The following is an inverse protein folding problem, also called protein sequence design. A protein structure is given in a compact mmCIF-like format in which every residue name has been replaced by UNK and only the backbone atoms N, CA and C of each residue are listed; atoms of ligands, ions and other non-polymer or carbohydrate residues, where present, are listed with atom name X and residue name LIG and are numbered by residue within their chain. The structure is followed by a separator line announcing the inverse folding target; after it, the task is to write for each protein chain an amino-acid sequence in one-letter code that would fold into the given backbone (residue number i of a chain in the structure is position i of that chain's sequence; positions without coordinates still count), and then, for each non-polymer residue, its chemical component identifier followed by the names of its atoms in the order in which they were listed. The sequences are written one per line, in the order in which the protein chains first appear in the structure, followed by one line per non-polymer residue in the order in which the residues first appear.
data_IF_935551227172
#
_entry.id   IF_935551227172
#
_cell.length_a   1.000
_cell.length_b   1.000
_cell.length_c   1.000
_cell.angle_alpha   90.00
_cell.angle_beta   90.00
_cell.angle_gamma   90.00
#
_symmetry.space_group_name_H-M   'P 1'
#
loop_
_entity.id
_entity.type
_entity.pdbx_description
1 polymer ?
#
# COMPACT_ATOMS: atom_id res chain seq x y z
N UNK A 1 -8.63 -7.00 -18.22
CA UNK A 1 -8.56 -5.72 -18.26
C UNK A 1 -6.56 -5.10 -17.01
N UNK A 2 -5.79 -5.25 -17.78
CA UNK A 2 -4.70 -5.28 -16.95
C UNK A 2 -4.47 -4.09 -16.33
N UNK A 3 -4.98 -2.70 -16.73
CA UNK A 3 -5.21 -1.78 -15.42
C UNK A 3 -5.81 -1.90 -14.75
N UNK A 4 -6.57 -2.62 -14.59
CA UNK A 4 -7.75 -2.85 -13.09
C UNK A 4 -6.97 -4.25 -12.44
N UNK A 5 -6.13 -4.88 -13.03
CA UNK A 5 -5.40 -5.69 -12.20
C UNK A 5 -4.18 -4.98 -11.39
N UNK A 6 -3.22 -4.47 -12.36
CA UNK A 6 -2.20 -3.37 -12.09
C UNK A 6 -2.53 -2.18 -10.66
N UNK A 7 -3.69 -2.00 -10.93
CA UNK A 7 -3.43 -0.50 -10.13
C UNK A 7 -4.02 -0.51 -9.08
N UNK A 8 -3.33 -0.14 -8.53
CA UNK A 8 -3.44 -0.30 -6.37
C UNK A 8 -5.06 -0.13 -5.82
N UNK A 9 -5.32 1.29 -6.57
CA UNK A 9 -6.39 2.08 -6.23
C UNK A 9 -7.55 1.66 -6.85
N UNK A 10 -7.29 1.03 -8.21
CA UNK A 10 -8.65 0.49 -9.18
C UNK A 10 -9.24 -0.87 -8.45
N UNK A 11 -7.84 -1.86 -7.84
CA UNK A 11 -8.59 -2.89 -7.72
C UNK A 11 -9.63 -3.08 -6.06
N UNK A 12 -8.88 -1.66 -5.73
CA UNK A 12 -10.20 -0.90 -4.40
C UNK A 12 -11.58 -1.21 -4.59
N UNK A 13 -11.89 -0.82 -5.70
CA UNK A 13 -13.15 -0.23 -6.52
C UNK A 13 -13.57 -1.63 -7.01
N UNK A 14 -12.56 -2.46 -7.46
CA UNK A 14 -12.91 -4.01 -7.93
C UNK A 14 -13.01 -5.31 -7.08
N UNK A 15 -12.62 -5.16 -5.32
CA UNK A 15 -12.96 -5.38 -4.79
C UNK A 15 -14.04 -6.36 -4.20
N UNK A 16 -15.26 -5.62 -4.88
CA UNK A 16 -16.99 -6.06 -5.05
C UNK A 16 -17.03 -7.86 -5.61
N UNK A 17 -16.27 -8.12 -6.46
CA UNK A 17 -16.30 -9.54 -6.80
C UNK A 17 -15.95 -10.33 -5.70
N UNK A 18 -16.80 -11.51 -5.50
CA UNK A 18 -17.15 -11.73 -3.97
C UNK A 18 -16.07 -13.05 -3.87
N UNK A 19 -15.07 -12.78 -4.51
CA UNK A 19 -13.49 -13.76 -4.55
C UNK A 19 -12.23 -13.46 -3.26
N UNK A 20 -12.56 -12.60 -2.73
CA UNK A 20 -11.66 -11.74 -1.99
C UNK A 20 -12.11 -11.96 -0.79
N UNK A 21 -11.49 -12.01 1.04
CA UNK A 21 -11.74 -12.81 1.97
C UNK A 21 -12.11 -11.14 2.92
N UNK A 22 -13.02 -11.23 3.47
CA UNK A 22 -12.72 -9.55 4.49
C UNK A 22 -11.21 -8.85 5.38
N UNK A 23 -10.73 -10.38 5.63
CA UNK A 23 -9.37 -9.86 5.67
C UNK A 23 -8.57 -9.82 4.85
N UNK A 24 -8.58 -9.97 3.23
CA UNK A 24 -8.06 -9.42 2.41
C UNK A 24 -8.22 -8.35 2.16
N UNK A 25 -9.75 -7.56 2.00
CA UNK A 25 -9.96 -6.22 2.13
C UNK A 25 -9.20 -5.08 3.01
N UNK A 26 -9.43 -5.87 4.23
CA UNK A 26 -8.89 -5.17 5.34
C UNK A 26 -7.04 -4.45 4.92
N UNK A 27 -6.60 -5.62 4.81
CA UNK A 27 -4.80 -5.63 4.36
C UNK A 27 -4.90 -4.89 3.39
N UNK A 28 -5.49 -5.02 2.11
CA UNK A 28 -5.29 -3.90 0.84
C UNK A 28 -5.25 -2.42 1.61
N UNK A 29 -6.57 -2.28 2.15
CA UNK A 29 -7.21 -0.75 2.45
C UNK A 29 -6.18 -0.31 3.46
N UNK A 30 -5.66 -1.49 4.36
CA UNK A 30 -4.46 -0.62 5.36
C UNK A 30 -3.14 -0.18 5.07
N UNK A 31 -2.69 -0.74 3.75
CA UNK A 31 -1.24 -0.87 2.77
C UNK A 31 -1.50 0.25 2.55
N UNK A 32 -2.99 0.66 1.97
CA UNK A 32 -2.99 1.86 1.38
C UNK A 32 -3.21 3.27 2.34
N UNK A 33 -3.63 3.03 3.33
CA UNK A 33 -3.81 4.20 4.40
C UNK A 33 -2.42 4.35 4.78
N UNK A 34 -1.65 3.22 5.08
CA UNK A 34 -0.11 3.29 5.66
C UNK A 34 0.96 4.19 4.81
N UNK A 35 0.65 3.84 3.24
CA UNK A 35 1.81 4.82 2.83
C UNK A 35 1.16 5.75 2.68
N UNK A 36 -0.04 6.15 2.63
CA UNK A 36 -0.39 7.84 2.36
C UNK A 36 -0.15 8.42 4.00
N UNK A 37 -0.37 7.77 5.16
CA UNK A 37 -0.36 8.72 6.53
C UNK A 37 1.46 8.42 6.68
N UNK A 38 2.29 7.39 5.83
CA UNK A 38 3.64 8.02 6.09
C UNK A 38 4.17 8.76 4.90
N UNK A 39 3.53 8.97 3.78
CA UNK A 39 3.37 9.76 2.88
C UNK A 39 3.06 11.69 3.92
N UNK A 40 2.61 11.64 4.22
CA UNK A 40 1.66 12.95 5.15
C UNK A 40 2.63 13.23 5.84
N UNK A 41 3.31 12.42 7.07
CA UNK A 41 4.31 12.82 8.11
C UNK A 41 5.23 13.44 7.35
N UNK A 42 6.00 12.28 6.28
CA UNK A 42 6.89 12.83 5.53
C UNK A 42 7.06 14.50 5.33
N UNK A 43 6.17 14.90 5.07
CA UNK A 43 5.56 16.22 4.28
C UNK A 43 5.81 17.04 5.56
N UNK A 44 4.74 16.76 6.40
CA UNK A 44 5.07 17.56 7.72
C UNK A 44 6.05 17.56 8.58
N UNK A 45 7.19 16.61 8.68
CA UNK A 45 8.25 17.13 9.65
C UNK A 45 9.10 17.58 8.45
N UNK A 46 9.23 17.44 7.05
CA UNK A 46 9.73 18.12 6.20
C UNK A 46 9.51 19.81 6.02
N UNK A 47 8.07 20.49 6.39
CA UNK A 47 7.32 21.35 6.27
C UNK A 47 8.10 22.43 7.89
N UNK A 48 7.70 21.43 9.01
CA UNK A 48 8.34 21.84 10.58
C UNK A 48 10.14 22.16 10.43
N UNK A 49 10.72 21.47 9.65
CA UNK A 49 12.11 21.62 9.41
C UNK A 49 12.70 22.50 8.63
N UNK A 50 11.82 23.27 7.54
CA UNK A 50 11.80 24.15 6.55
C UNK A 50 11.63 25.55 7.63
N UNK A 51 10.64 25.83 8.78
CA UNK A 51 10.20 26.72 9.07
C UNK A 51 9.73 26.57 10.71
N UNK A 52 11.14 26.27 11.33
CA UNK A 52 10.90 26.07 12.80
C UNK A 52 9.91 26.54 13.59
N UNK A 53 9.50 26.56 14.82
CA UNK A 53 8.83 27.84 15.12
C UNK A 53 9.84 28.62 16.00
N UNK A 54 9.18 29.95 16.58
CA UNK A 54 10.69 30.90 17.16
C UNK A 54 10.76 30.35 18.39
N UNK A 55 12.08 29.85 18.44
CA UNK A 55 12.93 29.78 19.51
C UNK A 55 13.16 31.05 20.60
N UNK A 56 12.97 32.06 19.76
CA UNK A 56 13.06 33.30 20.57
C UNK A 56 15.04 33.89 20.85
N UNK A 57 15.58 33.23 19.81
CA UNK A 57 17.04 33.33 19.71
C UNK A 57 17.47 34.60 18.59
N UNK A 58 16.52 34.67 18.04
CA UNK A 58 16.40 36.10 16.74
C UNK A 58 16.87 37.33 18.19
N UNK A 59 16.37 38.08 19.03
CA UNK A 59 16.59 38.90 20.04
C UNK A 59 17.67 38.96 20.41
N UNK A 60 18.45 37.71 20.90
CA UNK A 60 20.13 37.73 21.14
C UNK A 60 21.06 38.27 20.40
N UNK A 61 20.47 38.40 19.10
CA UNK A 61 21.41 38.77 18.11
C UNK A 61 21.81 40.75 18.06
N UNK A 62 23.02 41.28 18.74
CA UNK A 62 23.46 42.82 17.99
C UNK A 62 23.44 43.21 16.69
N UNK A 63 24.35 42.04 15.95
CA UNK A 63 24.88 42.54 15.03
C UNK A 63 23.90 41.38 13.60
N UNK A 64 24.06 42.70 12.90
CA UNK A 64 23.28 42.31 11.42
C UNK A 64 23.86 40.69 11.06
N UNK A 65 25.26 40.96 10.84
CA UNK A 65 25.60 39.82 10.39
C UNK A 65 25.64 38.47 10.86
N UNK A 66 25.79 38.22 12.46
CA UNK A 66 25.31 37.67 13.24
C UNK A 66 23.35 36.96 13.17
N UNK A 67 22.58 38.11 12.93
CA UNK A 67 21.34 37.91 12.61
C UNK A 67 20.96 36.89 11.55
N UNK A 68 21.91 37.44 10.01
CA UNK A 68 21.73 36.74 9.44
C UNK A 68 22.96 35.28 9.16
N UNK A 69 23.26 34.65 10.41
CA UNK A 69 24.07 33.12 10.83
C UNK A 69 23.18 32.26 10.39
N UNK A 70 21.77 32.18 10.71
CA UNK A 70 20.85 31.01 10.64
C UNK A 70 20.19 31.38 9.53
N UNK A 71 20.51 30.06 8.37
CA UNK A 71 19.47 30.14 7.39
C UNK A 71 18.81 28.99 7.42
N UNK A 72 17.93 29.11 6.39
CA UNK A 72 16.65 28.00 5.85
C UNK A 72 17.25 27.03 5.48
N UNK A 73 16.86 25.67 5.63
CA UNK A 73 17.41 24.31 5.35
C UNK A 73 17.44 24.26 3.85
N UNK A 74 16.22 24.90 3.13
CA UNK A 74 15.94 24.42 1.68
C UNK A 74 16.30 25.69 0.89
N UNK A 75 16.56 26.65 1.35
CA UNK A 75 17.12 27.85 1.20
C UNK A 75 17.82 28.45 1.37
N UNK A 76 19.10 28.52 1.23
CA UNK A 76 19.95 29.55 1.49
C UNK A 76 20.10 30.98 1.42
N UNK A 77 19.00 31.45 0.67
CA UNK A 77 18.96 32.57 0.13
C UNK A 77 17.56 33.85 1.25
N UNK A 78 17.59 32.45 1.78
CA UNK A 78 16.36 33.09 3.23
C UNK A 78 17.10 32.86 4.47
N UNK A 79 16.92 33.63 5.54
CA UNK A 79 17.61 33.95 6.94
C UNK A 79 16.34 33.51 7.85
N UNK A 80 16.76 32.47 9.03
CA UNK A 80 15.45 32.62 10.14
C UNK A 80 15.09 33.60 10.80
N UNK A 81 15.93 34.74 10.99
CA UNK A 81 15.88 36.30 11.23
C UNK A 81 16.02 37.47 10.14
N UNK A 82 14.93 37.93 10.50
CA UNK A 82 15.61 39.31 9.81
C UNK A 82 15.49 40.51 10.75
N UNK A 83 16.30 41.42 9.85
CA UNK A 83 17.61 42.72 10.49
C UNK A 83 16.36 43.85 10.15
N UNK A 84 15.71 44.70 11.10
CA UNK A 84 15.32 45.72 10.73
C UNK A 84 15.75 46.88 11.29
N UNK A 85 16.13 47.51 10.45
CA UNK A 85 17.16 49.00 10.17
C UNK A 85 16.05 50.16 10.59
N UNK A 86 14.94 49.93 11.15
CA UNK A 86 14.09 50.83 12.12
C UNK A 86 13.06 50.21 12.96
N UNK A 87 13.65 49.86 13.87
CA UNK A 87 13.05 49.01 14.96
C UNK A 87 12.47 50.51 15.63
N UNK A 88 10.39 49.47 15.43
CA UNK A 88 9.57 50.76 16.61
C UNK A 88 10.26 50.78 18.37
N UNK A 89 10.08 52.29 18.80
CA UNK A 89 10.54 51.81 20.24
C UNK A 89 9.92 50.67 21.19
N UNK A 90 11.32 50.18 21.75
CA UNK A 90 11.05 48.39 22.27
C UNK A 90 10.89 47.07 21.47
N UNK A 91 11.23 47.27 20.39
CA UNK A 91 11.81 46.30 19.86
C UNK A 91 12.73 46.22 19.41
N UNK A 92 13.89 45.01 19.29
CA UNK A 92 14.97 44.36 19.26
C UNK A 92 15.27 44.65 17.32
N UNK A 93 16.26 44.91 17.10
CA UNK A 93 17.22 44.97 15.57
C UNK A 93 16.82 44.21 14.68
N UNK A 94 16.73 42.35 15.39
CA UNK A 94 16.71 41.12 14.87
C UNK A 94 15.34 40.77 15.58
N UNK A 95 14.32 40.58 14.46
CA UNK A 95 13.31 39.51 14.70
C UNK A 95 12.96 38.38 14.13
N UNK A 96 12.09 37.47 14.64
CA UNK A 96 12.00 36.40 13.80
C UNK A 96 11.11 36.15 12.70
N UNK A 97 11.59 35.97 11.60
CA UNK A 97 10.87 35.92 10.45
C UNK A 97 10.02 34.91 9.93
N UNK A 98 8.37 35.01 9.77
CA UNK A 98 7.64 34.42 9.53
C UNK A 98 7.69 33.57 8.12
N UNK A 99 8.58 32.07 7.59
CA UNK A 99 8.55 31.59 6.45
C UNK A 99 7.34 31.61 5.71
N UNK A 100 7.86 32.31 4.16
CA UNK A 100 6.99 32.28 3.35
C UNK A 100 7.42 31.10 2.40
N UNK A 101 6.06 30.44 2.37
CA UNK A 101 6.17 29.07 0.87
C UNK A 101 6.44 29.37 0.06
N UNK A 102 7.55 29.21 -0.89
CA UNK A 102 7.81 29.53 -2.49
C UNK A 102 8.19 28.09 -3.16
N UNK A 103 7.49 27.58 -4.00
CA UNK A 103 7.07 27.12 -5.14
C UNK A 103 8.30 26.63 -5.35
N UNK A 104 9.32 26.91 -5.08
CA UNK A 104 10.86 26.13 -5.64
C UNK A 104 10.68 25.47 -3.91
N UNK A 105 10.69 25.82 -2.95
CA UNK A 105 10.89 24.76 -1.67
C UNK A 105 9.59 23.85 -1.51
N UNK A 106 8.27 23.81 -2.21
CA UNK A 106 7.71 23.23 -2.43
C UNK A 106 8.08 21.74 -3.18
N UNK A 107 8.57 22.34 -4.20
CA UNK A 107 9.36 21.18 -5.04
C UNK A 107 10.61 20.67 -4.39
N UNK A 108 11.44 20.92 -3.94
CA UNK A 108 11.92 20.37 -2.80
C UNK A 108 11.54 19.32 -2.31
N UNK A 109 10.84 19.74 -1.20
CA UNK A 109 9.95 19.10 -0.13
C UNK A 109 9.12 17.70 -1.15
N UNK A 110 8.79 17.79 -1.79
CA UNK A 110 7.86 16.91 -2.78
C UNK A 110 8.92 15.83 -3.64
N UNK A 111 10.06 16.27 -3.84
CA UNK A 111 11.12 15.52 -4.68
C UNK A 111 12.18 14.73 -3.49
N UNK A 112 12.18 15.40 -1.93
CA UNK A 112 12.62 14.82 -0.73
C UNK A 112 11.24 13.65 0.04
N UNK A 113 10.42 13.93 -0.06
CA UNK A 113 9.06 12.96 0.42
C UNK A 113 9.15 11.93 -0.91
N UNK A 114 9.21 11.82 -1.99
CA UNK A 114 9.33 10.98 -3.01
C UNK A 114 10.42 9.77 -2.68
N UNK A 115 11.62 10.07 -2.14
CA UNK A 115 12.84 9.50 -1.75
C UNK A 115 12.34 8.65 -1.08
N UNK A 116 11.96 9.51 0.42
CA UNK A 116 11.82 8.45 1.72
C UNK A 116 10.95 7.48 1.83
N UNK A 117 9.92 7.86 0.92
CA UNK A 117 8.26 7.29 0.60
C UNK A 117 9.42 5.78 -0.42
N UNK A 118 9.88 6.21 -1.23
CA UNK A 118 10.50 4.85 -1.77
C UNK A 118 11.42 4.07 -0.99
N UNK A 119 11.90 4.37 0.30
CA UNK A 119 13.36 3.86 0.74
C UNK A 119 12.19 3.20 1.94
N UNK A 120 10.88 3.65 2.16
CA UNK A 120 9.78 3.03 3.05
C UNK A 120 8.91 2.04 2.76
N UNK A 121 8.88 1.88 0.99
CA UNK A 121 8.19 1.05 0.39
C UNK A 121 8.26 -0.44 0.97
N UNK A 122 9.74 -0.41 0.39
CA UNK A 122 10.21 -2.12 0.76
C UNK A 122 10.38 -2.70 1.85
N UNK A 123 10.43 -2.08 3.12
CA UNK A 123 10.10 -2.75 4.10
C UNK A 123 8.96 -2.88 4.55
N UNK A 124 7.67 -2.00 4.45
CA UNK A 124 6.18 -1.98 4.18
C UNK A 124 5.95 -3.02 3.34
N UNK A 125 6.19 -3.11 2.49
CA UNK A 125 6.12 -3.99 1.51
C UNK A 125 6.23 -5.82 1.92
N UNK A 126 7.56 -5.74 2.63
CA UNK A 126 8.07 -6.81 3.43
C UNK A 126 7.00 -7.34 4.38
N UNK A 127 6.87 -6.44 5.27
CA UNK A 127 5.46 -6.26 6.69
C UNK A 127 4.45 -7.02 5.72
N UNK A 128 3.81 -6.62 4.97
CA UNK A 128 2.41 -6.50 4.59
C UNK A 128 2.34 -8.03 4.04
N UNK A 129 3.41 -8.71 3.49
CA UNK A 129 3.44 -9.88 3.01
C UNK A 129 3.62 -10.99 4.24
N UNK A 130 3.88 -10.56 5.18
CA UNK A 130 4.33 -11.15 6.34
C UNK A 130 3.31 -11.11 6.42
N UNK A 131 2.31 -10.06 6.82
CA UNK A 131 0.96 -10.38 7.36
C UNK A 131 -0.21 -10.94 6.90
N UNK A 132 -0.06 -10.92 5.08
CA UNK A 132 -0.59 -11.80 4.41
C UNK A 132 -0.65 -13.20 4.42
N UNK A 133 0.67 -13.65 5.67
CA UNK A 133 1.45 -15.24 4.77
C UNK A 133 0.17 -16.19 5.35
N UNK A 134 -0.01 -17.11 4.85
CA UNK A 134 -1.05 -18.05 5.28
C UNK A 134 -0.75 -19.08 6.63
N UNK A 135 -1.36 -18.81 7.84
CA UNK A 135 -0.95 -19.58 9.21
C UNK A 135 -1.13 -21.05 8.61
N UNK A 136 -0.38 -21.47 9.06
CA UNK A 136 -0.18 -22.75 9.10
C UNK A 136 -0.90 -23.84 9.05
N UNK A 137 -2.27 -23.51 10.15
CA UNK A 137 -3.73 -24.34 9.92
C UNK A 137 -4.17 -24.33 8.56
N UNK A 138 -3.93 -23.17 8.07
CA UNK A 138 -5.05 -23.11 6.71
C UNK A 138 -3.87 -23.46 5.35
N UNK A 139 -2.65 -23.88 5.84
CA UNK A 139 -1.74 -24.26 5.16
C UNK A 139 -2.29 -25.87 5.11
N UNK A 140 -2.61 -26.48 6.54
CA UNK A 140 -2.44 -27.52 6.40
C UNK A 140 -4.45 -28.13 6.05
N UNK A 141 -5.15 -27.46 6.21
CA UNK A 141 -6.15 -27.70 5.91
C UNK A 141 -6.89 -27.33 4.25
N UNK A 142 -5.99 -27.23 3.72
CA UNK A 142 -5.70 -26.60 2.57
C UNK A 142 -5.10 -27.66 1.71
N UNK A 143 -4.16 -28.13 1.93
CA UNK A 143 -3.47 -29.43 1.97
C UNK A 143 -4.44 -31.00 1.91
N UNK A 144 -4.87 -31.08 3.34
CA UNK A 144 -6.19 -32.11 2.97
C UNK A 144 -7.08 -31.82 2.36
N UNK A 145 -7.62 -31.00 2.02
CA UNK A 145 -8.45 -30.45 0.95
C UNK A 145 -8.27 -31.07 -0.16
N UNK A 146 -7.12 -30.65 -0.86
CA UNK A 146 -6.46 -31.03 -2.52
C UNK A 146 -6.13 -32.45 -2.17
N UNK A 147 -6.13 -33.20 -1.33
CA UNK A 147 -5.85 -34.63 -1.12
C UNK A 147 -6.89 -35.23 -1.15
N UNK A 148 -8.27 -34.84 -0.18
CA UNK A 148 -9.16 -35.26 -0.28
C UNK A 148 -10.25 -35.48 -1.76
N UNK A 149 -9.67 -33.92 -2.51
CA UNK A 149 -10.11 -34.07 -3.56
C UNK A 149 -9.67 -34.82 -4.51
N UNK A 150 -8.31 -34.48 -4.72
CA UNK A 150 -7.92 -35.79 -5.76
C UNK A 150 -8.08 -37.22 -6.13
N UNK A 151 -8.80 -37.59 -4.63
CA UNK A 151 -9.75 -39.17 -5.01
C UNK A 151 -10.91 -39.23 -5.17
N UNK A 152 -11.46 -37.73 -5.14
CA UNK A 152 -13.09 -37.99 -5.73
C UNK A 152 -13.42 -37.67 -7.04
N UNK A 153 -12.53 -37.27 -7.82
CA UNK A 153 -12.53 -37.22 -9.42
C UNK A 153 -12.67 -38.49 -10.29
N UNK A 154 -11.87 -39.52 -9.26
CA UNK A 154 -11.90 -40.93 -9.97
C UNK A 154 -13.08 -41.87 -10.13
N UNK A 155 -13.48 -41.20 -8.71
CA UNK A 155 -14.28 -42.29 -8.45
C UNK A 155 -16.03 -41.50 -9.03
N UNK A 156 -16.24 -40.24 -9.75
CA UNK A 156 -16.98 -40.37 -10.40
C UNK A 156 -17.47 -40.77 -12.15
N UNK A 157 -16.03 -41.03 -12.57
CA UNK A 157 -16.36 -41.42 -13.90
C UNK A 157 -16.38 -43.12 -13.63
N UNK A 158 -16.12 -43.77 -12.48
CA UNK A 158 -16.22 -45.35 -12.74
C UNK A 158 -17.67 -45.61 -12.62
N UNK A 159 -18.53 -44.27 -11.99
CA UNK A 159 -20.14 -44.95 -11.95
C UNK A 159 -20.80 -44.78 -12.94
N UNK A 160 -20.29 -44.24 -14.10
CA UNK A 160 -21.22 -43.90 -14.99
C UNK A 160 -20.99 -45.03 -16.15
N UNK A 161 -20.29 -46.38 -15.97
CA UNK A 161 -20.02 -47.06 -17.17
C UNK A 161 -20.45 -48.64 -17.11
N UNK A 162 -21.33 -48.14 -15.44
CA UNK A 162 -22.05 -49.77 -15.23
C UNK A 162 -23.36 -49.37 -15.44
N UNK A 163 -24.13 -48.87 -15.77
CA UNK A 163 -25.60 -48.55 -16.34
C UNK A 163 -25.68 -48.78 -17.65
N UNK A 164 -24.59 -48.17 -18.76
CA UNK A 164 -24.66 -48.68 -20.19
C UNK A 164 -23.93 -50.14 -20.54
N UNK A 165 -23.62 -50.91 -20.18
CA UNK A 165 -23.52 -52.23 -19.97
C UNK A 165 -24.63 -53.34 -19.85
N UNK A 166 -25.66 -52.65 -18.60
CA UNK A 166 -26.55 -53.54 -17.91
C UNK A 166 -27.46 -53.94 -19.44
N UNK A 167 -27.46 -52.26 -20.31
CA UNK A 167 -28.75 -52.98 -20.88
C UNK A 167 -28.33 -53.26 -22.33
N UNK A 168 -27.09 -52.83 -22.67
CA UNK A 168 -26.56 -53.39 -23.88
C UNK A 168 -26.36 -54.73 -23.78
N UNK A 169 -25.69 -55.58 -22.49
CA UNK A 169 -26.32 -56.78 -22.50
C UNK A 169 -27.57 -57.84 -22.14
N UNK A 170 -28.57 -56.69 -22.12
CA UNK A 170 -29.82 -57.25 -22.05
C UNK A 170 -30.59 -56.93 -23.32
N UNK A 171 -30.13 -56.19 -23.92
CA UNK A 171 -30.40 -56.10 -25.96
C UNK A 171 -29.91 -57.43 -26.92
N UNK A 172 -28.71 -57.20 -26.61
CA UNK A 172 -28.10 -58.00 -27.09
C UNK A 172 -28.33 -59.76 -26.87
N UNK A 173 -28.72 -60.21 -25.77
CA UNK A 173 -29.68 -61.64 -25.20
C UNK A 173 -30.86 -61.69 -25.98
N UNK A 174 -31.71 -60.59 -26.35
CA UNK A 174 -33.01 -60.48 -26.70
C UNK A 174 -32.67 -60.88 -28.43
N UNK A 175 -31.59 -60.70 -28.79
CA UNK A 175 -31.60 -60.59 -30.63
C UNK A 175 -30.87 -61.83 -30.66
N UNK A 176 -30.09 -62.67 -29.67
CA UNK A 176 -29.66 -64.03 -30.16
C UNK A 176 -30.70 -65.06 -29.83
N UNK A 177 -31.76 -64.61 -28.89
CA UNK A 177 -33.20 -65.74 -29.18
C UNK A 177 -34.06 -65.93 -29.92
N UNK A 178 -34.34 -64.23 -30.36
CA UNK A 178 -34.82 -64.87 -32.11
C UNK A 178 -33.80 -65.52 -32.98
N UNK A 179 -32.98 -65.55 -33.08
CA UNK A 179 -32.08 -66.27 -34.49
C UNK A 179 -32.05 -67.74 -34.25
N UNK A 180 -32.61 -68.09 -32.74
CA UNK A 180 -32.34 -69.96 -32.51
C UNK A 180 -33.89 -70.49 -32.81
N UNK A 181 -35.09 -69.94 -33.28
CA UNK A 181 -35.99 -70.19 -33.73
C UNK A 181 -36.53 -70.30 -35.58
N UNK A 182 -35.64 -70.97 -36.02
CA UNK A 182 -35.80 -71.43 -36.70
C UNK A 182 -35.55 -73.03 -37.62
#
# INVERSE_FOLDING_TARGET
GELRAHHRYMTVFSLNDGQISLQGKMLVIGKILTVETMQMFVLAMLYDLQGPENDNSCGQFANEEACHTRKSLFDSAQSYCEWNNQPSPGQDNCMYREEQFSFKISMYILVLTSIFSSLFATPLDYLFKVCHAPLLENAEQAQVSNRVGGRSSLARGVRRLSAISANAVKAARRTTIAATVE
#
